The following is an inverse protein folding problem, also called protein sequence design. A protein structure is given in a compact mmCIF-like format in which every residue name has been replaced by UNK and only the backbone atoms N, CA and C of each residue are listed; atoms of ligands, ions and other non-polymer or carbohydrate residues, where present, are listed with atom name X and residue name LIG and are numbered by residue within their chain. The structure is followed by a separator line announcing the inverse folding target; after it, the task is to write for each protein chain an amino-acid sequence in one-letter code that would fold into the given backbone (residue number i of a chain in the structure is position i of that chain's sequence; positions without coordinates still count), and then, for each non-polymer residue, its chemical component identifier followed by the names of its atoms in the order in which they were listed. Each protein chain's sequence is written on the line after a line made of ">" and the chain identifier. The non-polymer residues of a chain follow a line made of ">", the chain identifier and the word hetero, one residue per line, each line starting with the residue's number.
data_IF_485922913388
#
_entry.id   IF_485922913388
#
_cell.length_a   1.000
_cell.length_b   1.000
_cell.length_c   1.000
_cell.angle_alpha   90.00
_cell.angle_beta   90.00
_cell.angle_gamma   90.00
#
_symmetry.space_group_name_H-M   'P 1'
#
loop_
_entity.id
_entity.type
_entity.pdbx_description
1 polymer ?
#
# COMPACT_ATOMS: atom_id res chain seq x y z
N UNK A 1 -14.10 17.73 17.33
CA UNK A 1 -14.98 17.07 17.29
C UNK A 1 -15.02 16.13 17.72
N UNK A 2 -15.99 14.88 18.07
CA UNK A 2 -15.82 13.44 19.12
C UNK A 2 -15.53 12.69 18.39
N UNK A 3 -14.87 11.70 18.70
CA UNK A 3 -14.59 10.42 18.06
C UNK A 3 -16.05 9.79 17.83
N UNK A 4 -15.93 9.38 16.73
CA UNK A 4 -16.95 8.40 16.76
C UNK A 4 -16.79 6.65 16.01
N UNK A 5 -17.49 5.78 17.20
CA UNK A 5 -16.95 4.32 16.79
C UNK A 5 -17.94 4.05 15.35
N UNK A 6 -17.41 3.18 14.49
CA UNK A 6 -18.54 2.81 13.22
C UNK A 6 -17.67 1.44 12.88
N UNK A 7 -17.90 0.99 11.75
CA UNK A 7 -17.81 -0.04 11.40
C UNK A 7 -17.85 0.19 9.57
N UNK A 8 -16.95 0.05 8.85
CA UNK A 8 -17.01 0.27 7.25
C UNK A 8 -17.23 -1.12 6.36
N UNK A 9 -17.98 -1.00 5.53
CA UNK A 9 -18.36 -2.48 4.59
C UNK A 9 -17.40 -1.46 3.30
N UNK A 10 -16.84 -2.23 2.55
CA UNK A 10 -15.85 -1.91 1.33
C UNK A 10 -15.59 -2.70 0.14
N UNK A 11 -14.93 -2.38 -1.02
CA UNK A 11 -14.35 -3.37 -1.76
C UNK A 11 -15.53 -3.58 -2.78
N UNK A 12 -15.81 -4.87 -3.04
CA UNK A 12 -17.02 -4.89 -3.89
C UNK A 12 -18.35 -6.17 -3.24
N UNK A 13 -19.75 -5.80 -3.80
CA UNK A 13 -20.59 -6.67 -3.23
C UNK A 13 -20.64 -8.55 -2.97
N UNK A 14 -19.29 -8.70 -4.03
CA UNK A 14 -18.83 -10.21 -4.08
C UNK A 14 -17.75 -10.83 -3.42
N UNK A 15 -16.62 -9.76 -2.95
CA UNK A 15 -15.89 -9.88 -2.18
C UNK A 15 -16.15 -8.58 -0.61
N UNK A 16 -16.50 -8.75 0.23
CA UNK A 16 -16.48 -7.45 0.67
C UNK A 16 -15.65 -7.85 1.98
N UNK A 17 -14.89 -6.25 2.42
CA UNK A 17 -13.88 -6.36 3.44
C UNK A 17 -14.68 -5.80 4.44
N UNK A 18 -14.12 -5.40 5.79
CA UNK A 18 -14.23 -5.06 6.87
C UNK A 18 -13.49 -3.71 7.79
N UNK A 19 -13.65 -2.42 7.77
CA UNK A 19 -12.63 -2.07 8.79
C UNK A 19 -13.37 -1.88 9.92
N UNK A 20 -12.96 -2.37 10.96
CA UNK A 20 -13.90 -2.08 11.89
C UNK A 20 -13.71 -1.46 13.61
N UNK A 21 -14.67 -0.65 14.39
CA UNK A 21 -14.26 -0.17 15.30
C UNK A 21 -13.47 0.94 14.58
N UNK A 22 -13.30 1.90 14.41
CA UNK A 22 -12.79 3.12 13.71
C UNK A 22 -13.45 4.20 14.53
N UNK A 23 -12.06 4.24 15.61
CA UNK A 23 -12.97 6.03 16.38
C UNK A 23 -12.13 6.69 16.33
N UNK A 24 -11.06 7.25 15.29
CA UNK A 24 -10.48 8.28 14.95
C UNK A 24 -11.28 9.49 14.75
N UNK A 25 -10.44 10.77 15.34
CA UNK A 25 -11.21 12.02 14.87
C UNK A 25 -10.78 12.30 13.79
N UNK A 26 -11.94 12.58 12.47
CA UNK A 26 -11.89 12.90 11.19
C UNK A 26 -11.02 14.32 11.08
N UNK A 27 -10.16 14.57 10.25
CA UNK A 27 -9.36 15.96 9.72
C UNK A 27 -10.20 16.63 9.63
N UNK A 28 -9.84 18.07 9.50
CA UNK A 28 -10.46 19.58 9.63
C UNK A 28 -9.97 19.66 7.75
N UNK A 29 -11.00 20.84 7.36
CA UNK A 29 -10.51 21.39 6.09
C UNK A 29 -8.93 21.90 6.06
N UNK A 30 -8.82 22.24 7.24
CA UNK A 30 -7.29 23.14 7.26
C UNK A 30 -5.86 21.93 7.08
N UNK A 31 -6.68 20.84 8.08
CA UNK A 31 -5.29 19.61 7.83
C UNK A 31 -5.42 18.84 6.93
N UNK A 32 -6.02 18.80 5.48
CA UNK A 32 -5.81 18.66 4.44
C UNK A 32 -5.27 19.58 3.72
N UNK A 33 -5.31 20.87 3.95
CA UNK A 33 -4.41 21.46 3.37
C UNK A 33 -3.32 21.91 3.64
N UNK A 34 -3.00 21.84 5.12
CA UNK A 34 -1.38 22.15 5.03
C UNK A 34 -0.88 20.68 5.35
N UNK A 35 -1.04 19.15 4.74
CA UNK A 35 -0.78 17.99 4.75
C UNK A 35 0.48 17.71 3.46
N UNK A 36 1.96 17.91 3.93
CA UNK A 36 2.58 17.72 2.62
C UNK A 36 3.20 16.25 2.71
N UNK A 37 4.08 15.98 1.44
CA UNK A 37 4.75 14.42 1.79
C UNK A 37 6.18 14.67 2.74
N UNK A 38 6.80 15.79 2.72
CA UNK A 38 7.90 15.98 3.50
C UNK A 38 7.69 17.12 4.68
N UNK A 39 8.08 16.82 5.88
CA UNK A 39 7.94 18.03 6.75
C UNK A 39 9.09 18.34 7.27
N UNK A 40 9.60 19.28 8.37
CA UNK A 40 10.59 19.81 8.63
C UNK A 40 10.61 18.99 10.29
N UNK A 41 9.51 18.86 10.87
CA UNK A 41 9.37 18.39 12.10
C UNK A 41 8.20 16.87 11.90
N UNK A 42 8.61 16.18 12.73
CA UNK A 42 7.08 15.21 12.91
C UNK A 42 6.92 15.48 14.28
N UNK A 43 5.58 14.83 14.16
CA UNK A 43 4.69 15.59 15.42
C UNK A 43 3.58 14.34 16.33
N UNK A 44 4.18 15.03 17.54
CA UNK A 44 4.68 14.24 18.65
C UNK A 44 2.58 14.28 18.83
N UNK A 45 2.02 13.16 19.18
CA UNK A 45 0.48 12.96 19.27
C UNK A 45 0.10 12.77 20.50
N UNK A 46 -1.13 13.26 20.75
CA UNK A 46 -1.57 13.43 22.16
C UNK A 46 -1.80 11.85 22.34
N UNK A 47 -1.32 11.31 23.83
CA UNK A 47 -1.60 9.74 24.07
C UNK A 47 -2.76 9.41 23.76
N UNK A 48 -4.16 10.01 24.03
CA UNK A 48 -5.83 9.70 23.48
C UNK A 48 -5.89 10.19 22.62
N UNK A 49 -5.24 10.10 22.03
CA UNK A 49 -5.37 10.33 20.12
C UNK A 49 -4.75 9.16 19.49
N UNK A 50 -3.38 8.70 20.22
CA UNK A 50 -2.82 7.43 19.53
C UNK A 50 -3.34 6.34 19.99
N UNK A 51 -4.13 6.17 20.98
CA UNK A 51 -5.02 4.72 20.82
C UNK A 51 -6.10 4.95 20.21
N UNK A 52 -6.77 5.56 19.52
CA UNK A 52 -7.66 5.42 18.34
C UNK A 52 -7.40 4.79 17.25
N UNK A 53 -8.49 4.47 16.57
CA UNK A 53 -8.05 3.29 15.81
C UNK A 53 -8.50 3.80 14.35
N UNK A 54 -7.56 4.10 13.48
CA UNK A 54 -7.59 4.83 12.21
C UNK A 54 -7.70 3.58 11.04
N UNK A 55 -8.63 3.80 9.94
CA UNK A 55 -8.78 3.01 9.05
C UNK A 55 -7.97 3.38 8.68
N UNK A 56 -7.52 1.82 7.57
CA UNK A 56 -6.25 1.60 6.69
C UNK A 56 -6.03 2.64 5.65
N UNK A 57 -4.82 2.77 4.89
CA UNK A 57 -5.08 3.65 3.65
C UNK A 57 -5.67 2.65 2.44
N UNK A 58 -5.32 1.42 2.53
CA UNK A 58 -5.83 0.41 1.66
C UNK A 58 -7.51 0.48 1.45
N UNK A 59 -8.14 0.30 3.12
CA UNK A 59 -9.79 0.39 3.53
C UNK A 59 -10.32 1.70 2.86
N UNK A 60 -9.76 2.93 2.86
CA UNK A 60 -9.96 4.03 2.36
C UNK A 60 -10.16 4.48 1.19
N UNK A 61 -8.83 3.54 0.44
CA UNK A 61 -8.80 3.88 -1.40
C UNK A 61 -9.58 3.16 -1.77
N UNK A 62 -10.11 1.81 -1.43
CA UNK A 62 -11.03 0.68 -1.75
C UNK A 62 -12.66 1.20 -1.94
N UNK A 63 -12.82 1.88 -0.58
CA UNK A 63 -14.06 2.38 -0.27
C UNK A 63 -14.63 4.02 -1.63
N UNK A 64 -13.66 4.13 -1.52
CA UNK A 64 -14.33 5.15 -2.49
C UNK A 64 -13.47 5.54 -3.66
N UNK A 65 -12.86 4.47 -4.20
CA UNK A 65 -12.37 4.18 -5.83
C UNK A 65 -13.34 3.64 -6.32
N UNK A 66 -13.72 3.48 -7.74
CA UNK A 66 -14.41 3.08 -8.74
C UNK A 66 -14.03 1.76 -8.44
N UNK A 67 -15.08 0.33 -8.37
CA UNK A 67 -14.67 -0.77 -8.05
C UNK A 67 -15.19 -1.63 -9.23
N UNK A 68 -15.78 -0.95 -10.33
CA UNK A 68 -16.72 -1.30 -11.15
C UNK A 68 -15.99 -2.63 -11.91
N UNK A 69 -14.98 -2.03 -12.56
CA UNK A 69 -13.58 -2.82 -13.29
C UNK A 69 -13.51 -4.40 -12.55
N UNK A 70 -13.24 -4.29 -11.19
CA UNK A 70 -13.16 -5.31 -10.01
C UNK A 70 -14.23 -5.65 -10.36
N UNK A 71 -15.42 -5.93 -9.69
CA UNK A 71 -16.59 -6.44 -9.52
C UNK A 71 -16.77 -7.22 -11.22
N UNK A 72 -16.94 -6.51 -12.32
CA UNK A 72 -16.96 -7.39 -13.53
C UNK A 72 -15.80 -8.15 -13.62
N UNK A 73 -14.45 -8.36 -13.78
CA UNK A 73 -13.80 -9.22 -13.45
C UNK A 73 -14.07 -10.47 -12.14
N UNK A 74 -14.31 -9.85 -11.20
CA UNK A 74 -14.43 -11.12 -10.48
C UNK A 74 -16.16 -11.66 -10.73
N UNK A 75 -16.88 -11.35 -11.08
CA UNK A 75 -18.11 -11.79 -11.61
C UNK A 75 -17.78 -12.48 -12.69
N UNK A 76 -16.83 -12.06 -14.14
CA UNK A 76 -16.72 -13.18 -14.66
C UNK A 76 -15.92 -14.32 -14.61
N UNK A 77 -14.69 -13.74 -13.37
CA UNK A 77 -14.09 -15.24 -12.92
C UNK A 77 -14.96 -16.65 -12.16
N UNK A 78 -15.77 -15.86 -11.83
CA UNK A 78 -16.56 -16.88 -11.10
C UNK A 78 -17.82 -17.27 -11.90
N UNK A 79 -18.46 -17.10 -13.02
CA UNK A 79 -18.27 -17.54 -13.92
C UNK A 79 -18.06 -18.75 -14.61
N UNK A 80 -16.70 -18.57 -14.34
CA UNK A 80 -15.83 -19.47 -15.41
C UNK A 80 -15.34 -20.71 -14.55
N UNK A 81 -14.99 -20.39 -13.03
CA UNK A 81 -14.65 -21.66 -12.15
C UNK A 81 -15.47 -22.01 -10.98
N UNK A 82 -16.50 -21.22 -10.86
CA UNK A 82 -17.79 -20.86 -9.69
C UNK A 82 -17.02 -20.63 -8.58
N UNK A 83 -18.17 -20.22 -7.62
CA UNK A 83 -17.63 -19.02 -6.57
C UNK A 83 -16.58 -19.76 -5.75
N UNK A 84 -16.68 -21.30 -5.71
CA UNK A 84 -15.72 -21.71 -4.02
C UNK A 84 -14.61 -22.00 -4.64
N UNK A 85 -14.05 -22.30 -5.91
CA UNK A 85 -12.66 -22.22 -6.45
C UNK A 85 -12.72 -21.06 -6.86
N UNK A 86 -13.24 -20.20 -7.46
CA UNK A 86 -12.88 -18.42 -7.18
C UNK A 86 -12.23 -18.22 -5.47
N UNK A 87 -13.10 -18.00 -4.91
CA UNK A 87 -12.76 -18.17 -3.35
C UNK A 87 -11.07 -18.75 -2.57
N UNK A 88 -11.08 -19.95 -3.18
CA UNK A 88 -9.80 -20.98 -3.25
C UNK A 88 -8.70 -20.13 -4.09
N UNK A 89 -8.86 -19.76 -5.09
CA UNK A 89 -8.05 -18.56 -6.05
C UNK A 89 -7.30 -17.45 -5.51
N UNK A 90 -8.38 -16.77 -4.53
CA UNK A 90 -8.08 -15.74 -3.68
C UNK A 90 -7.10 -15.79 -3.25
N UNK A 91 -7.84 -16.94 -1.78
CA UNK A 91 -6.92 -17.10 -0.93
C UNK A 91 -5.28 -17.71 -1.51
N UNK A 92 -5.23 -18.66 -2.22
CA UNK A 92 -4.16 -18.97 -2.63
C UNK A 92 -3.01 -17.47 -3.38
N UNK A 93 -3.44 -16.78 -4.03
CA UNK A 93 -2.84 -15.38 -4.56
C UNK A 93 -3.11 -14.37 -3.14
N UNK A 94 -3.60 -14.21 -2.60
CA UNK A 94 -3.20 -13.79 -1.09
C UNK A 94 -2.05 -14.40 -0.41
N UNK A 95 -2.24 -15.51 -0.52
CA UNK A 95 -0.85 -16.25 0.13
C UNK A 95 0.38 -16.52 -0.21
N UNK A 96 0.32 -16.55 -2.07
CA UNK A 96 1.50 -16.36 -2.62
C UNK A 96 2.47 -14.88 -2.56
N UNK A 97 1.11 -13.67 -2.70
CA UNK A 97 2.08 -12.43 -2.45
C UNK A 97 2.55 -11.99 -0.78
N UNK A 98 1.61 -12.74 -0.02
CA UNK A 98 2.36 -12.86 1.76
C UNK A 98 3.59 -12.69 1.34
N UNK A 99 3.65 -14.42 0.97
CA UNK A 99 4.85 -15.26 1.42
C UNK A 99 6.04 -14.38 0.15
N UNK A 100 5.93 -13.91 -1.04
CA UNK A 100 6.94 -13.00 -1.92
C UNK A 100 7.06 -12.30 -0.38
N UNK A 101 6.35 -11.09 -0.49
CA UNK A 101 7.16 -10.29 0.82
C UNK A 101 7.71 -9.94 1.74
N UNK A 102 7.62 -12.11 2.35
CA UNK A 102 7.90 -11.79 3.84
C UNK A 102 9.96 -12.80 2.90
N UNK A 103 9.78 -12.71 1.83
CA UNK A 103 11.11 -13.19 0.97
C UNK A 103 12.19 -12.19 1.08
N UNK A 104 10.84 -11.73 0.01
CA UNK A 104 12.13 -10.32 -0.28
C UNK A 104 12.34 -9.12 0.36
N UNK A 105 11.53 -9.35 1.74
CA UNK A 105 11.96 -8.49 2.86
C UNK A 105 13.18 -9.22 3.76
N UNK A 106 13.34 -10.73 3.32
CA UNK A 106 14.44 -11.16 3.91
C UNK A 106 16.06 -11.37 3.48
N UNK A 107 15.63 -11.04 1.98
CA UNK A 107 16.30 -10.62 0.98
C UNK A 107 17.19 -9.14 0.79
N UNK A 108 16.00 -8.62 1.35
CA UNK A 108 16.57 -6.51 1.82
C UNK A 108 17.39 -6.91 3.03
N UNK A 109 16.98 -7.31 3.62
CA UNK A 109 18.02 -7.65 5.07
C UNK A 109 19.12 -8.44 5.29
N UNK A 110 19.21 -9.10 4.04
CA UNK A 110 20.73 -9.77 3.75
C UNK A 110 21.52 -9.17 3.25
N UNK A 111 20.90 -7.94 2.30
CA UNK A 111 22.01 -6.72 1.71
C UNK A 111 22.37 -7.57 0.03
N UNK A 112 23.57 -6.88 0.35
CA UNK A 112 24.75 -7.30 -0.57
C UNK A 112 25.58 -8.40 -0.76
N UNK A 113 25.07 -9.52 0.18
CA UNK A 113 25.80 -10.93 0.78
C UNK A 113 24.73 -12.02 -0.58
N UNK A 114 25.64 -11.87 -1.82
CA UNK A 114 25.00 -13.11 -2.85
C UNK A 114 24.87 -14.26 -2.66
N UNK A 115 26.63 -14.71 -2.32
CA UNK A 115 26.10 -16.25 -1.73
C UNK A 115 25.11 -16.77 -1.00
N UNK A 116 24.81 -15.82 0.03
CA UNK A 116 23.52 -15.46 0.96
C UNK A 116 22.09 -15.73 0.32
N UNK A 117 21.80 -14.55 -0.58
CA UNK A 117 20.92 -14.44 -1.54
C UNK A 117 20.50 -15.95 -2.48
N UNK A 118 21.88 -16.13 -3.50
CA UNK A 118 21.91 -17.36 -3.67
C UNK A 118 21.18 -18.26 -3.26
N UNK A 119 21.42 -18.87 -1.36
CA UNK A 119 21.13 -19.79 -1.45
C UNK A 119 19.93 -19.72 -0.78
N UNK A 120 19.27 -18.56 -0.07
CA UNK A 120 17.92 -18.44 -0.11
C UNK A 120 16.97 -18.79 -1.19
N UNK A 121 17.27 -18.10 -2.39
CA UNK A 121 16.56 -18.28 -3.82
C UNK A 121 16.52 -19.92 -3.95
N UNK A 122 17.55 -20.45 -3.98
CA UNK A 122 17.23 -21.92 -4.90
C UNK A 122 16.68 -22.58 -3.51
N UNK A 123 16.69 -22.68 -2.19
CA UNK A 123 16.28 -23.06 -1.43
C UNK A 123 14.65 -22.86 -1.23
N UNK A 124 13.97 -21.60 -1.87
CA UNK A 124 12.24 -21.56 -2.28
C UNK A 124 12.12 -22.61 -3.47
N UNK A 125 11.18 -23.37 -2.62
CA UNK A 125 10.85 -24.87 -3.40
C UNK A 125 9.37 -24.26 -4.46
N UNK A 126 8.71 -22.71 -4.06
CA UNK A 126 7.28 -22.49 -4.60
C UNK A 126 7.98 -22.16 -5.90
N UNK A 127 7.82 -22.37 -7.03
CA UNK A 127 8.51 -21.86 -8.24
C UNK A 127 7.98 -20.19 -8.63
N UNK A 128 6.95 -19.79 -8.07
CA UNK A 128 6.89 -18.31 -8.18
C UNK A 128 7.36 -17.97 -6.98
N UNK A 129 7.04 -17.75 -6.36
CA UNK A 129 7.52 -16.90 -5.21
C UNK A 129 9.23 -16.84 -5.37
N UNK A 130 9.98 -18.26 -6.11
CA UNK A 130 11.12 -18.21 -6.56
C UNK A 130 11.76 -17.17 -7.75
N UNK A 131 10.87 -17.18 -8.68
CA UNK A 131 10.75 -16.27 -9.52
C UNK A 131 10.65 -14.95 -9.15
N UNK A 132 9.74 -14.86 -8.41
CA UNK A 132 9.92 -13.13 -8.04
C UNK A 132 10.95 -12.77 -7.20
N UNK A 133 11.35 -13.95 -6.34
CA UNK A 133 12.91 -13.53 -5.67
C UNK A 133 13.97 -12.88 -7.04
N UNK A 134 14.05 -13.94 -7.59
CA UNK A 134 15.50 -13.57 -8.81
C UNK A 134 14.73 -12.69 -9.55
N UNK A 135 13.55 -11.87 -9.54
CA UNK A 135 13.08 -10.41 -10.04
C UNK A 135 13.33 -9.46 -9.17
N UNK A 136 13.43 -9.58 -8.14
CA UNK A 136 13.71 -8.69 -7.14
C UNK A 136 15.73 -8.70 -6.87
N UNK A 137 15.59 -8.92 -7.09
CA UNK A 137 17.96 -10.06 -6.76
C UNK A 137 18.37 -8.32 -6.93
N UNK A 138 17.88 -7.96 -8.86
CA UNK A 138 19.11 -7.03 -8.96
C UNK A 138 18.68 -5.88 -8.47
N UNK A 139 17.28 -5.49 -7.85
CA UNK A 139 17.17 -4.05 -7.30
C UNK A 139 17.33 -3.97 -5.69
N UNK A 140 17.62 -5.21 -4.98
CA UNK A 140 18.06 -5.41 -4.00
C UNK A 140 19.49 -4.73 -3.74
N UNK A 141 20.06 -5.26 -4.80
CA UNK A 141 21.77 -5.13 -4.97
C UNK A 141 22.12 -3.94 -5.30
N UNK A 142 21.15 -3.04 -5.95
CA UNK A 142 21.35 -1.47 -6.14
C UNK A 142 20.73 -0.66 -5.13
N UNK A 143 19.84 -1.27 -3.84
CA UNK A 143 19.82 -0.42 -2.87
C UNK A 143 20.85 0.02 -1.73
N UNK A 144 21.42 1.07 -1.98
CA UNK A 144 22.27 1.31 -0.92
C UNK A 144 22.29 1.42 0.33
N UNK A 145 23.21 0.72 1.23
CA UNK A 145 23.32 1.08 2.73
C UNK A 145 21.72 -0.17 3.43
N UNK A 146 21.86 -1.30 2.97
CA UNK A 146 20.29 -1.69 2.82
C UNK A 146 20.32 -2.09 4.67
N UNK A 147 21.29 -2.34 5.04
CA UNK A 147 21.24 -2.70 6.66
C UNK A 147 20.62 -1.25 7.32
N UNK A 148 20.48 0.14 6.59
CA UNK A 148 20.08 0.90 7.24
C UNK A 148 17.98 1.19 6.53
N UNK A 149 17.74 -0.03 5.85
CA UNK A 149 16.44 -0.14 5.38
C UNK A 149 15.61 -0.30 6.53
N UNK A 150 14.18 0.15 6.76
CA UNK A 150 13.07 0.45 7.44
C UNK A 150 12.08 -0.82 6.78
N UNK A 151 12.30 -1.84 7.10
CA UNK A 151 11.02 -2.85 6.49
C UNK A 151 9.14 -3.22 7.56
N UNK A 152 8.71 -3.44 6.73
CA UNK A 152 7.39 -3.63 7.07
C UNK A 152 6.93 -3.59 8.20
N UNK A 153 7.32 -2.16 8.81
CA UNK A 153 6.79 -1.50 9.76
C UNK A 153 5.32 -0.60 9.63
N UNK A 154 4.68 -0.53 10.70
CA UNK A 154 3.14 0.03 10.72
C UNK A 154 3.38 1.84 10.81
N UNK A 155 2.94 2.49 10.17
CA UNK A 155 3.08 3.84 9.77
C UNK A 155 1.46 3.85 10.65
N UNK A 156 1.52 5.73 10.95
CA UNK A 156 0.21 6.32 10.94
C UNK A 156 0.04 7.46 10.88
N UNK A 157 -0.38 8.31 10.19
CA UNK A 157 -0.53 9.55 10.21
C UNK A 157 -1.43 10.36 11.10
N UNK A 158 -0.75 10.78 11.86
CA UNK A 158 -1.41 11.89 13.12
C UNK A 158 -2.63 13.16 12.80
N UNK A 159 -2.16 13.74 11.50
CA UNK A 159 -3.12 14.64 11.07
C UNK A 159 -4.04 14.18 10.07
N UNK A 160 -4.19 13.45 9.13
CA UNK A 160 -4.95 12.96 8.52
C UNK A 160 -5.59 11.56 8.82
N UNK A 161 -5.70 11.33 10.05
CA UNK A 161 -6.30 10.39 10.79
C UNK A 161 -5.95 8.27 9.92
N UNK A 162 -5.27 8.39 8.93
CA UNK A 162 -5.19 7.26 8.76
C UNK A 162 -3.97 6.47 8.76
N UNK A 163 -4.04 4.74 8.59
CA UNK A 163 -2.81 4.47 9.30
C UNK A 163 -2.66 2.99 7.78
N UNK A 164 -1.34 2.63 7.99
CA UNK A 164 -0.96 1.53 7.44
C UNK A 164 0.38 0.52 7.93
N UNK A 165 0.74 0.07 6.86
CA UNK A 165 1.77 -0.83 6.75
C UNK A 165 2.16 -0.68 5.36
N UNK A 166 3.68 -0.44 5.26
CA UNK A 166 4.38 -0.17 3.97
C UNK A 166 5.58 -1.48 4.21
N UNK A 167 5.84 -2.04 2.63
CA UNK A 167 7.22 -2.70 2.60
C UNK A 167 8.35 -2.17 3.05
N UNK A 168 8.92 -1.08 2.34
CA UNK A 168 10.37 -0.34 2.88
C UNK A 168 10.14 1.03 2.87
N UNK A 169 11.42 1.67 3.59
CA UNK A 169 12.13 2.94 3.14
C UNK A 169 13.48 2.50 3.07
N UNK A 170 14.33 3.00 2.28
CA UNK A 170 15.17 2.31 1.82
C UNK A 170 16.53 3.83 0.53
N UNK A 171 17.08 3.59 0.99
CA UNK A 171 18.24 4.49 -0.09
C UNK A 171 18.19 4.04 -1.37
N UNK A 172 18.27 4.38 -2.75
CA UNK A 172 17.76 4.67 -3.37
C UNK A 172 18.67 5.82 -4.69
N UNK A 173 19.29 5.31 -5.59
CA UNK A 173 20.27 6.72 -6.13
C UNK A 173 20.81 7.90 -5.20
N UNK A 174 20.69 7.76 -4.10
CA UNK A 174 21.17 8.99 -3.17
C UNK A 174 19.97 9.27 -2.09
N UNK A 175 18.72 8.86 -2.53
CA UNK A 175 17.63 9.65 -2.49
C UNK A 175 17.08 8.26 -1.32
N UNK A 176 16.01 8.79 -0.17
CA UNK A 176 15.58 8.22 0.50
C UNK A 176 14.10 8.32 0.43
N UNK A 177 13.55 6.80 -0.51
CA UNK A 177 12.51 6.94 -0.61
C UNK A 177 11.67 5.60 -0.35
N UNK A 178 10.20 6.16 0.11
CA UNK A 178 9.23 4.66 0.28
C UNK A 178 9.30 3.91 -1.01
N UNK A 179 9.54 2.41 -0.44
CA UNK A 179 9.12 1.52 -1.41
C UNK A 179 8.13 0.95 -1.07
N UNK A 180 7.24 0.13 -2.80
CA UNK A 180 6.23 -0.99 -2.24
C UNK A 180 6.60 -1.82 -3.49
N UNK A 181 6.49 -3.29 -3.14
CA UNK A 181 6.60 -4.22 -3.93
C UNK A 181 5.40 -4.67 -4.45
N UNK A 182 5.49 -5.41 -6.04
CA UNK A 182 4.25 -5.26 -6.48
C UNK A 182 4.29 -6.67 -7.50
N UNK A 183 3.92 -7.63 -6.83
CA UNK A 183 3.45 -9.06 -8.17
C UNK A 183 2.83 -8.55 -9.10
N UNK A 184 3.55 -8.64 -10.55
CA UNK A 184 2.83 -8.43 -11.91
C UNK A 184 3.44 -9.80 -12.51
N UNK A 185 1.73 -10.69 -12.61
CA UNK A 185 1.71 -11.88 -13.44
C UNK A 185 2.10 -11.42 -14.91
N UNK A 186 2.45 -12.21 -15.48
CA UNK A 186 3.11 -11.78 -17.07
C UNK A 186 2.07 -11.40 -18.04
N UNK A 187 0.50 -11.33 -17.56
CA UNK A 187 -0.19 -10.95 -18.65
C UNK A 187 -0.98 -9.92 -18.07
N UNK A 188 -0.72 -8.86 -17.14
CA UNK A 188 -1.23 -8.25 -16.27
C UNK A 188 -1.50 -6.88 -17.20
N UNK A 189 -2.39 -5.29 -16.54
CA UNK A 189 -2.51 -4.47 -17.77
C UNK A 189 -1.11 -3.49 -16.87
N UNK A 190 -0.60 -4.16 -15.81
CA UNK A 190 0.67 -3.45 -14.93
C UNK A 190 1.67 -3.86 -16.24
N UNK A 191 1.69 -5.11 -16.54
CA UNK A 191 2.66 -5.63 -17.19
C UNK A 191 2.78 -5.04 -18.40
N UNK A 192 2.13 -4.58 -18.80
CA UNK A 192 2.10 -4.57 -20.66
C UNK A 192 1.61 -2.56 -20.77
N UNK A 193 1.49 -1.96 -19.64
CA UNK A 193 1.18 -0.69 -20.07
C UNK A 193 1.82 0.20 -19.10
N UNK A 194 2.38 -0.60 -18.06
CA UNK A 194 3.15 0.04 -17.05
C UNK A 194 3.05 1.65 -16.19
N UNK A 195 3.50 2.69 -16.87
CA UNK A 195 3.10 3.86 -15.85
C UNK A 195 1.49 4.59 -16.88
N UNK A 196 1.16 3.93 -17.82
CA UNK A 196 -0.39 4.70 -18.42
C UNK A 196 -1.15 3.50 -17.62
N UNK A 197 -1.12 2.39 -16.69
CA UNK A 197 -1.72 1.32 -16.62
C UNK A 197 -2.11 2.86 -15.08
N UNK A 198 -3.89 2.23 -15.01
CA UNK A 198 -4.46 2.85 -13.38
C UNK A 198 -4.13 2.13 -12.68
N UNK A 199 -3.62 0.55 -12.85
CA UNK A 199 -3.02 0.34 -11.32
C UNK A 199 -1.66 0.84 -10.63
N UNK A 200 -1.08 1.65 -11.93
CA UNK A 200 0.73 2.45 -11.66
C UNK A 200 -0.38 4.06 -10.73
N UNK A 201 -1.30 4.37 -11.35
CA UNK A 201 -1.85 5.72 -10.23
C UNK A 201 -2.47 5.27 -8.95
N UNK A 202 -2.54 4.27 -8.87
CA UNK A 202 -3.09 3.64 -7.41
C UNK A 202 -1.66 3.24 -6.51
N UNK A 203 -0.59 2.90 -7.18
CA UNK A 203 0.19 2.49 -6.58
C UNK A 203 0.94 3.65 -5.75
N UNK A 204 1.26 4.62 -6.93
CA UNK A 204 1.74 5.62 -6.45
C UNK A 204 1.05 6.43 -5.60
N UNK A 205 -0.30 6.70 -5.78
CA UNK A 205 -1.13 7.10 -4.93
C UNK A 205 -1.20 6.55 -2.77
N UNK A 206 -0.82 5.32 -2.93
CA UNK A 206 -0.30 4.55 -1.99
C UNK A 206 1.17 4.70 -1.34
N UNK A 207 2.30 4.95 -2.22
CA UNK A 207 3.28 5.41 -2.25
C UNK A 207 3.36 6.91 -1.74
N UNK A 208 2.92 7.82 -1.94
CA UNK A 208 2.26 9.07 -1.67
C UNK A 208 2.05 9.36 -0.27
N UNK A 209 1.15 9.05 0.07
CA UNK A 209 0.16 8.52 1.29
C UNK A 209 1.41 8.20 2.74
N UNK A 210 2.08 6.51 2.34
CA UNK A 210 2.98 6.20 2.94
C UNK A 210 4.19 7.08 3.05
N UNK A 211 4.41 7.72 2.15
CA UNK A 211 5.74 8.29 2.51
C UNK A 211 5.31 10.15 3.76
N UNK A 212 4.25 10.69 3.49
CA UNK A 212 3.40 11.34 4.12
C UNK A 212 3.67 11.00 5.60
N UNK A 213 2.37 9.79 5.81
CA UNK A 213 2.16 9.16 7.34
C UNK A 213 3.84 8.80 7.94
N UNK A 214 4.77 8.37 7.10
CA UNK A 214 5.84 8.30 7.22
C UNK A 214 6.80 9.76 7.76
N UNK A 215 6.78 10.50 7.61
CA UNK A 215 7.43 11.68 7.25
C UNK A 215 6.83 12.45 8.95
N UNK A 216 5.59 12.35 8.92
CA UNK A 216 4.80 12.76 10.33
C UNK A 216 4.67 12.58 10.92
N UNK A 217 5.35 10.85 11.31
CA UNK A 217 4.85 10.16 12.62
C UNK A 217 6.04 10.13 13.76
N UNK A 218 6.27 10.54 14.54
CA UNK A 218 7.26 10.54 15.64
C UNK A 218 7.89 9.46 15.65
N UNK A 219 7.20 7.84 15.72
CA UNK A 219 7.89 6.82 15.81
C UNK A 219 9.33 6.27 14.87
N UNK A 220 9.10 7.36 14.26
CA UNK A 220 10.49 7.43 13.17
C UNK A 220 11.02 8.82 13.11
N UNK A 221 11.53 9.58 14.65
CA UNK A 221 12.35 11.07 14.31
C UNK A 221 13.71 10.50 14.30
N UNK A 222 13.64 9.36 14.37
CA UNK A 222 15.69 8.84 14.11
C UNK A 222 15.73 8.51 12.83
N UNK A 223 14.91 8.78 11.89
CA UNK A 223 14.92 8.00 10.58
C UNK A 223 15.09 9.32 9.49
N UNK A 224 15.49 9.18 8.26
CA UNK A 224 15.16 9.63 7.54
C UNK A 224 14.20 9.99 6.80
N UNK A 225 14.01 11.23 6.35
CA UNK A 225 12.64 11.96 5.57
C UNK A 225 12.61 11.25 4.23
N UNK A 226 11.83 10.52 3.60
CA UNK A 226 11.52 9.58 2.74
C UNK A 226 10.46 10.89 1.16
N UNK A 227 11.25 11.32 0.46
CA UNK A 227 10.71 12.06 -0.40
C UNK A 227 9.90 11.86 -1.51
N UNK A 228 10.78 10.89 -1.86
CA UNK A 228 10.65 9.93 -3.57
C UNK A 228 9.98 8.56 -3.15
N UNK A 229 9.06 8.16 -4.35
CA UNK A 229 8.55 7.15 -3.92
C UNK A 229 9.62 5.65 -4.89
N UNK A 230 9.73 4.51 -4.88
CA UNK A 230 10.14 3.35 -5.57
C UNK A 230 9.21 2.18 -5.74
N UNK A 231 8.55 2.01 -7.02
CA UNK A 231 8.14 1.05 -7.07
C UNK A 231 8.25 0.34 -8.14
N UNK A 232 8.62 -0.69 -7.43
CA UNK A 232 8.95 -2.29 -7.88
C UNK A 232 8.28 -2.77 -8.40
N UNK A 233 7.77 -3.19 -9.85
CA UNK A 233 7.28 -4.40 -10.49
C UNK A 233 7.78 -6.19 -10.58
N UNK A 234 7.64 -6.62 -9.52
CA UNK A 234 8.26 -8.39 -9.68
C UNK A 234 7.75 -8.97 -10.94
N UNK A 235 8.64 -9.77 -11.53
CA UNK A 235 8.09 -10.68 -12.49
C UNK A 235 7.53 -12.24 -12.29
N UNK A 236 6.63 -12.94 -12.50
CA UNK A 236 5.88 -14.28 -12.69
C UNK A 236 7.14 -14.93 -13.00
N UNK A 237 7.78 -14.96 -14.17
CA UNK A 237 8.72 -15.42 -14.84
C UNK A 237 10.17 -15.42 -14.45
N UNK A 238 10.39 -14.34 -13.74
CA UNK A 238 11.90 -14.11 -13.17
C UNK A 238 12.92 -13.16 -13.57
N UNK A 239 11.93 -13.17 -14.97
CA UNK A 239 12.69 -11.44 -15.59
C UNK A 239 12.74 -10.47 -14.55
N UNK A 240 13.82 -9.95 -14.51
CA UNK A 240 14.34 -8.22 -14.03
C UNK A 240 13.32 -7.94 -13.71
N UNK A 241 13.05 -7.17 -12.26
CA UNK A 241 12.27 -6.29 -12.28
C UNK A 241 11.95 -5.00 -12.78
N UNK A 242 10.72 -4.44 -12.89
CA UNK A 242 10.59 -3.19 -13.45
C UNK A 242 10.59 -2.15 -12.18
N UNK A 243 11.38 -0.99 -12.45
CA UNK A 243 11.62 -0.04 -11.45
C UNK A 243 11.26 0.94 -12.25
N UNK A 244 10.22 1.64 -11.42
CA UNK A 244 9.41 3.09 -11.36
C UNK A 244 10.03 4.39 -10.07
N UNK A 245 10.59 4.99 -10.54
CA UNK A 245 11.13 5.86 -9.69
C UNK A 245 10.22 7.09 -9.48
N UNK A 246 9.59 7.66 -8.41
CA UNK A 246 8.48 8.76 -8.51
C UNK A 246 9.61 9.70 -7.94
N UNK A 247 9.63 11.26 -8.47
CA UNK A 247 9.94 12.23 -7.82
C UNK A 247 9.24 12.70 -6.88
N UNK A 248 10.12 13.57 -6.00
CA UNK A 248 9.50 14.49 -4.84
C UNK A 248 8.17 15.42 -5.16
N UNK A 249 8.08 15.46 -6.57
CA UNK A 249 7.24 16.81 -7.01
C UNK A 249 5.96 15.75 -7.66
N UNK A 250 6.30 14.77 -8.13
CA UNK A 250 5.26 13.72 -8.44
C UNK A 250 4.44 12.78 -7.01
N UNK A 251 5.07 12.90 -5.87
CA UNK A 251 4.40 12.61 -4.59
C UNK A 251 3.52 13.54 -4.07
N UNK A 252 4.34 14.71 -4.02
CA UNK A 252 3.43 16.42 -3.61
C UNK A 252 2.55 16.27 -4.31
N UNK A 253 2.58 16.21 -6.01
CA UNK A 253 1.03 16.41 -6.56
C UNK A 253 -0.05 15.23 -6.57
N UNK A 254 0.37 13.91 -6.48
CA UNK A 254 -0.24 12.75 -6.01
C UNK A 254 -0.60 12.53 -4.49
N UNK A 255 -0.34 13.44 -3.60
CA UNK A 255 -0.66 13.20 -2.27
C UNK A 255 -1.55 14.57 -2.32
N UNK A 256 -1.87 15.40 -3.35
CA UNK A 256 -3.12 16.15 -3.64
C UNK A 256 -4.58 15.59 -3.99
N UNK A 257 -3.79 14.68 -4.52
CA UNK A 257 -5.37 13.56 -5.29
C UNK A 257 -5.77 12.53 -4.26
N UNK A 258 -4.83 11.99 -3.06
CA UNK A 258 -4.53 11.30 -2.21
C UNK A 258 -5.81 12.45 -0.94
N UNK A 259 -5.45 13.31 -0.88
CA UNK A 259 -6.09 14.00 0.47
C UNK A 259 -7.49 14.41 -0.28
N UNK A 260 -7.85 14.69 -1.36
CA UNK A 260 -9.24 14.62 -2.43
C UNK A 260 -9.78 13.85 -1.75
N UNK A 261 -9.56 12.23 -1.82
CA UNK A 261 -9.79 11.07 -1.72
C UNK A 261 -10.09 10.68 -0.03
N UNK A 262 -9.33 11.04 1.06
CA UNK A 262 -9.48 10.80 2.16
C UNK A 262 -10.44 11.96 2.55
N UNK A 263 -10.59 12.86 1.69
CA UNK A 263 -11.60 13.98 2.37
C UNK A 263 -13.10 13.53 1.97
N UNK A 264 -12.90 12.58 0.78
CA UNK A 264 -14.58 12.55 0.37
C UNK A 264 -14.64 11.15 1.25
N UNK A 265 -14.13 10.19 1.98
CA UNK A 265 -13.90 9.09 2.46
C UNK A 265 -14.49 9.98 3.93
N UNK A 266 -14.06 10.87 4.65
CA UNK A 266 -14.23 11.19 5.75
C UNK A 266 -15.66 11.96 5.64
N UNK A 267 -16.25 12.64 4.52
CA UNK A 267 -17.17 13.41 4.47
C UNK A 267 -18.65 12.15 4.58
N UNK A 268 -18.61 11.03 3.61
CA UNK A 268 -19.08 10.05 3.79
C UNK A 268 -19.37 9.02 5.40
N UNK A 269 -18.10 9.25 5.90
CA UNK A 269 -18.17 8.60 7.40
C UNK A 269 -19.19 9.58 8.11
N UNK A 270 -18.57 10.37 7.62
CA UNK A 270 -19.53 11.90 8.84
C UNK A 270 -21.10 12.00 8.60
N UNK A 271 -21.34 12.33 7.35
CA UNK A 271 -22.20 12.24 6.97
C UNK A 271 -23.74 10.89 7.75
N UNK A 272 -23.21 9.90 7.29
CA UNK A 272 -23.96 8.99 7.70
C UNK A 272 -24.20 8.65 8.70
N UNK A 273 -25.85 8.50 9.76
CA UNK A 273 -26.36 8.05 11.19
C UNK A 273 -26.27 6.90 11.61
N UNK A 274 -25.67 5.95 10.66
CA UNK A 274 -25.25 4.86 10.67
C UNK A 274 -24.17 4.52 11.64
N UNK A 275 -24.01 3.64 12.78
CA UNK A 275 -22.59 2.75 13.07
C UNK A 275 -22.09 1.84 11.93
N UNK A 276 -22.51 1.56 10.97
CA UNK A 276 -22.74 0.06 10.19
C UNK A 276 -22.37 1.30 9.20
N UNK A 277 -21.30 1.46 8.36
CA UNK A 277 -21.66 2.60 6.63
C UNK A 277 -21.22 1.50 5.80
N UNK A 278 -21.87 1.01 4.93
CA UNK A 278 -21.99 0.53 3.43
C UNK A 278 -20.99 1.12 2.26
N UNK A 279 -20.12 1.13 2.34
CA UNK A 279 -19.33 1.63 1.06
C UNK A 279 -18.96 0.47 0.20
N UNK A 280 -19.10 -0.66 -0.07
CA UNK A 280 -18.81 -1.10 -0.91
C UNK A 280 -19.55 -1.27 -2.27
N UNK A 281 -18.76 -1.45 -3.26
CA UNK A 281 -19.70 -0.81 -4.62
C UNK A 281 -20.96 -2.01 -4.76
N UNK A 282 -21.73 -1.64 -5.58
CA UNK A 282 -22.88 -2.32 -5.83
C UNK A 282 -22.67 -1.93 -7.23
N UNK A 283 -23.24 -3.12 -8.06
CA UNK A 283 -23.96 -2.59 -9.69
C UNK A 283 -24.65 -1.95 -9.63
N UNK A 284 -25.37 -1.19 -10.69
CA UNK A 284 -27.01 -0.87 -10.65
C UNK A 284 -28.05 -1.88 -10.96
N UNK A 285 -28.68 -1.61 -10.46
CA UNK A 285 -29.93 -2.49 -10.92
C UNK A 285 -30.45 -1.99 -12.77
#
# INVERSE_FOLDING_TARGET
>A
MIPRKCTIRYGTSITPNFAKLIDAVPPSDADFNSSVVAVEKRIIENKDLAKLRRPSLSAILSAISDQRALYLWQKAKIDEMGLSSFKAYMTDRMAIGTRTHTRVEEMLRIGHDEAKLAQIIDSEKQAAIRNYMKSALPIILEIQDPESAICEKRVRHPILAYQGRFDAVVKYKDNWSILDWKTAPARSSFSQQGEDSLSYVSYVRQLAAYASAFNYDVRYENSPIAKQGLLVSLKEDGAPAEVYQISEDEMENTLGDVKEKLKEFWNKVMSSKQANIDLAYKPAN
#
